data_IF_863788924063
#
_entry.id   IF_863788924063
#
_cell.length_a   1.000
_cell.length_b   1.000
_cell.length_c   1.000
_cell.angle_alpha   90.00
_cell.angle_beta   90.00
_cell.angle_gamma   90.00
#
_symmetry.space_group_name_H-M   'P 1'
#
loop_
_entity.id
_entity.type
_entity.pdbx_description
1 polymer ?
#
# COMPACT_ATOMS: atom_id res chain seq x y z
N UNK A 1 33.37 -70.47 3.95
CA UNK A 1 33.76 -69.27 3.04
C UNK A 1 33.05 -68.44 3.32
N UNK A 2 33.94 -66.79 4.27
CA UNK A 2 33.02 -65.86 4.48
C UNK A 2 33.45 -64.69 3.60
N UNK A 3 32.48 -64.13 3.50
CA UNK A 3 32.24 -62.85 2.14
C UNK A 3 32.31 -61.69 3.22
N UNK A 4 33.47 -61.22 3.26
CA UNK A 4 33.49 -59.89 3.69
C UNK A 4 33.10 -58.21 2.83
N UNK A 5 32.48 -58.02 3.37
CA UNK A 5 31.21 -56.50 2.14
C UNK A 5 32.41 -55.73 2.77
N UNK A 6 33.14 -55.01 1.92
CA UNK A 6 33.53 -53.43 2.19
C UNK A 6 32.57 -52.67 2.29
N UNK A 7 32.28 -51.76 3.91
CA UNK A 7 31.25 -51.04 4.04
C UNK A 7 32.18 -50.06 3.58
N UNK A 8 31.53 -49.24 2.51
CA UNK A 8 31.70 -47.47 1.64
C UNK A 8 31.96 -46.72 2.89
N UNK A 9 32.89 -45.44 3.11
CA UNK A 9 32.88 -44.70 3.57
C UNK A 9 31.97 -43.56 3.54
N UNK A 10 30.94 -43.23 3.69
CA UNK A 10 30.16 -42.41 3.68
C UNK A 10 30.70 -40.82 4.06
N UNK A 11 30.87 -39.81 3.06
CA UNK A 11 31.33 -38.89 3.60
C UNK A 11 30.73 -37.81 4.56
N UNK A 12 30.68 -37.69 5.97
CA UNK A 12 30.41 -37.05 6.79
C UNK A 12 30.33 -35.60 6.31
N UNK A 13 29.54 -35.32 5.76
CA UNK A 13 28.85 -33.48 6.14
C UNK A 13 28.62 -33.06 7.43
N UNK A 14 29.48 -31.57 7.31
CA UNK A 14 29.20 -31.14 8.55
C UNK A 14 27.96 -30.70 9.26
N UNK A 15 27.33 -30.74 9.62
CA UNK A 15 25.83 -30.32 10.13
C UNK A 15 25.85 -28.91 10.08
N UNK A 16 25.25 -27.95 9.26
CA UNK A 16 25.06 -26.52 9.44
C UNK A 16 24.76 -25.65 10.57
N UNK A 17 26.10 -25.52 11.38
CA UNK A 17 25.84 -24.60 12.78
C UNK A 17 24.47 -23.96 12.65
N UNK A 18 23.44 -24.47 13.52
CA UNK A 18 22.29 -23.57 13.75
C UNK A 18 23.35 -22.32 14.88
N UNK A 19 23.09 -21.41 14.25
CA UNK A 19 23.70 -20.12 15.49
C UNK A 19 22.19 -20.10 16.49
N UNK A 20 22.07 -20.16 17.51
CA UNK A 20 21.56 -20.32 18.83
C UNK A 20 21.74 -18.87 18.81
N UNK A 21 20.38 -18.27 18.51
CA UNK A 21 19.98 -16.54 19.16
C UNK A 21 20.18 -16.86 20.56
N UNK A 22 21.11 -15.61 21.33
CA UNK A 22 20.72 -15.71 22.61
C UNK A 22 19.87 -14.65 23.28
N UNK A 23 19.05 -15.08 23.35
CA UNK A 23 17.59 -14.34 23.43
C UNK A 23 17.91 -13.93 25.09
N UNK A 24 18.07 -12.57 25.14
CA UNK A 24 18.07 -11.89 26.67
C UNK A 24 16.29 -11.99 26.74
N UNK A 25 16.16 -12.66 28.17
CA UNK A 25 14.36 -13.17 28.34
C UNK A 25 13.49 -11.76 28.17
N UNK A 26 13.84 -10.47 28.78
CA UNK A 26 13.47 -9.73 28.70
C UNK A 26 13.48 -9.17 26.98
N UNK A 27 13.76 -8.97 26.68
CA UNK A 27 13.93 -8.47 24.96
C UNK A 27 12.77 -9.90 24.13
N UNK A 28 12.62 -11.08 24.88
CA UNK A 28 12.06 -12.10 23.81
C UNK A 28 10.54 -12.06 24.38
N UNK A 29 10.44 -11.62 25.65
CA UNK A 29 9.34 -11.91 26.18
C UNK A 29 8.29 -10.12 26.68
N UNK A 30 8.96 -9.28 26.41
CA UNK A 30 8.64 -7.75 26.03
C UNK A 30 8.69 -6.85 24.97
N UNK A 31 9.48 -7.15 24.73
CA UNK A 31 10.07 -6.09 23.08
C UNK A 31 9.87 -6.85 21.96
N UNK A 32 9.60 -8.06 21.61
CA UNK A 32 9.76 -8.79 20.38
C UNK A 32 8.23 -8.57 20.33
N UNK A 33 7.19 -8.53 21.04
CA UNK A 33 5.79 -8.71 20.13
C UNK A 33 5.00 -7.13 20.43
N UNK A 34 5.77 -6.09 21.32
CA UNK A 34 5.62 -4.46 20.67
C UNK A 34 5.96 -4.33 18.93
N UNK A 35 7.48 -4.88 19.04
CA UNK A 35 8.20 -4.68 17.49
C UNK A 35 6.71 -5.56 16.43
N UNK A 36 6.92 -6.74 16.75
CA UNK A 36 5.73 -7.07 15.84
C UNK A 36 4.03 -6.71 15.54
N UNK A 37 3.82 -6.11 17.03
CA UNK A 37 2.55 -5.02 16.44
C UNK A 37 2.96 -3.55 15.59
N UNK A 38 4.12 -2.84 16.14
CA UNK A 38 4.93 -1.72 15.18
C UNK A 38 4.60 -2.24 14.04
N UNK A 39 5.53 -3.20 13.66
CA UNK A 39 6.27 -3.43 12.09
C UNK A 39 4.93 -3.98 11.61
N UNK A 40 4.10 -4.84 11.83
CA UNK A 40 2.24 -4.91 11.29
C UNK A 40 1.60 -3.74 11.28
N UNK A 41 1.20 -3.05 11.98
CA UNK A 41 0.90 -1.79 11.81
C UNK A 41 1.41 -0.69 10.57
N UNK A 42 3.17 -0.32 10.66
CA UNK A 42 3.65 -0.14 9.64
C UNK A 42 3.20 -0.25 8.33
N UNK A 43 3.37 -1.97 8.49
CA UNK A 43 2.89 -2.70 7.37
C UNK A 43 2.04 -2.32 6.56
N UNK A 44 0.95 -2.24 7.03
CA UNK A 44 -0.51 -2.37 6.63
C UNK A 44 -0.74 -0.62 6.04
N UNK A 45 -0.58 0.30 7.22
CA UNK A 45 -0.68 1.68 6.75
C UNK A 45 0.37 1.74 5.47
N UNK A 46 1.65 1.70 5.26
CA UNK A 46 2.35 1.80 4.45
C UNK A 46 1.91 1.04 3.07
N UNK A 47 1.19 0.18 2.96
CA UNK A 47 0.12 -0.33 2.16
C UNK A 47 -0.86 -0.13 1.62
N UNK A 48 -1.30 0.72 2.47
CA UNK A 48 -2.68 1.29 2.16
C UNK A 48 -2.42 2.64 1.82
N UNK A 49 -1.15 3.42 1.86
CA UNK A 49 -1.17 4.60 1.61
C UNK A 49 -0.17 4.24 0.25
N UNK A 50 0.48 3.25 -0.23
CA UNK A 50 0.92 2.96 -1.49
C UNK A 50 -0.52 2.40 -2.22
N UNK A 51 -1.52 2.08 -2.23
CA UNK A 51 -2.73 1.78 -3.28
C UNK A 51 -3.44 3.07 -2.86
N UNK A 52 -3.75 4.04 -2.10
CA UNK A 52 -4.33 5.70 -2.66
C UNK A 52 -3.71 6.28 -3.20
N UNK A 53 -2.14 6.42 -3.59
CA UNK A 53 -1.02 7.12 -4.37
C UNK A 53 -1.37 6.29 -5.66
N UNK A 54 -1.31 5.15 -5.72
CA UNK A 54 -2.20 4.48 -6.85
C UNK A 54 -2.99 4.72 -7.83
N UNK A 55 -3.84 5.09 -7.25
CA UNK A 55 -5.41 5.01 -7.24
C UNK A 55 -5.92 6.68 -7.24
N UNK A 56 -5.06 7.43 -6.71
CA UNK A 56 -5.60 9.20 -6.98
C UNK A 56 -4.62 9.54 -8.20
N UNK A 57 -3.53 8.66 -8.77
CA UNK A 57 -3.22 9.10 -9.88
C UNK A 57 -4.32 8.30 -11.20
N UNK A 58 -5.06 7.48 -10.94
CA UNK A 58 -6.25 6.97 -11.76
C UNK A 58 -7.88 7.84 -11.90
N UNK A 59 -7.80 8.03 -10.90
CA UNK A 59 -8.69 9.51 -10.32
C UNK A 59 -8.74 10.69 -10.76
N UNK A 60 -7.26 11.24 -10.65
CA UNK A 60 -6.76 12.13 -11.82
C UNK A 60 -6.46 12.42 -12.88
N UNK A 61 -6.18 11.14 -13.27
CA UNK A 61 -5.94 11.13 -15.05
C UNK A 61 -7.94 10.72 -15.57
N UNK A 62 -8.99 10.33 -14.84
CA UNK A 62 -10.32 10.24 -15.07
C UNK A 62 -10.80 12.13 -15.03
N UNK A 63 -10.81 12.69 -13.91
CA UNK A 63 -11.13 13.80 -13.47
C UNK A 63 -10.68 14.73 -14.60
N UNK A 64 -9.53 14.33 -15.07
CA UNK A 64 -8.41 15.49 -15.84
C UNK A 64 -9.34 15.48 -17.51
N UNK A 65 -9.79 13.96 -17.91
CA UNK A 65 -10.26 13.84 -18.81
C UNK A 65 -11.65 14.67 -18.86
N UNK A 66 -12.23 14.78 -18.01
CA UNK A 66 -13.32 15.34 -17.79
C UNK A 66 -13.88 17.00 -17.62
N UNK A 67 -12.19 18.05 -17.72
CA UNK A 67 -12.47 18.81 -17.37
C UNK A 67 -11.47 19.22 -18.83
N UNK A 68 -11.22 18.91 -19.64
CA UNK A 68 -10.84 19.26 -20.68
C UNK A 68 -11.61 20.62 -20.81
N UNK A 69 -10.97 22.03 -22.04
CA UNK A 69 -11.46 22.69 -22.09
C UNK A 69 -12.99 22.51 -22.86
N UNK A 70 -12.85 21.42 -23.79
CA UNK A 70 -14.05 21.37 -24.96
C UNK A 70 -15.15 20.57 -23.59
N UNK A 71 -14.97 20.04 -23.14
CA UNK A 71 -15.99 19.02 -22.45
C UNK A 71 -16.83 20.25 -21.67
N UNK A 72 -15.99 21.32 -20.76
CA UNK A 72 -16.36 22.22 -19.79
C UNK A 72 -16.92 23.10 -20.78
N UNK A 73 -16.69 23.76 -21.84
CA UNK A 73 -17.22 24.53 -22.70
C UNK A 73 -18.85 24.22 -23.31
N UNK A 74 -18.78 22.79 -23.30
CA UNK A 74 -20.02 22.28 -23.99
C UNK A 74 -21.09 21.80 -22.48
N UNK A 75 -20.63 21.17 -21.51
CA UNK A 75 -21.19 21.72 -20.20
C UNK A 75 -21.29 23.09 -19.88
N UNK A 76 -21.25 23.84 -19.75
CA UNK A 76 -21.49 25.54 -19.61
C UNK A 76 -22.54 25.78 -20.63
N UNK A 77 -22.84 25.24 -22.04
CA UNK A 77 -23.51 25.42 -22.87
C UNK A 77 -24.88 24.54 -22.53
N UNK A 78 -24.67 23.54 -22.01
CA UNK A 78 -25.62 22.93 -21.66
C UNK A 78 -26.19 22.74 -20.17
N UNK A 79 -25.64 23.59 -19.70
CA UNK A 79 -26.54 24.08 -18.23
C UNK A 79 -27.09 25.70 -18.64
N UNK A 80 -26.81 25.59 -20.08
CA UNK A 80 -26.85 27.43 -19.86
C UNK A 80 -26.02 28.49 -18.75
N UNK A 81 -25.44 28.18 -18.54
CA UNK A 81 -24.51 29.28 -17.50
C UNK A 81 -24.37 30.59 -17.65
N UNK A 82 -24.53 31.13 -18.88
CA UNK A 82 -24.82 32.38 -19.48
C UNK A 82 -25.73 33.30 -19.00
N UNK A 83 -27.18 32.29 -19.24
CA UNK A 83 -28.24 33.07 -18.99
C UNK A 83 -28.42 32.30 -17.37
N UNK A 84 -28.45 31.19 -16.59
CA UNK A 84 -29.09 31.32 -15.68
C UNK A 84 -28.02 30.98 -14.30
N UNK A 85 -26.95 31.31 -14.75
CA UNK A 85 -25.90 31.47 -13.93
C UNK A 85 -24.88 29.86 -13.94
N UNK A 86 -24.02 29.77 -12.99
CA UNK A 86 -23.43 28.65 -12.78
C UNK A 86 -24.08 28.07 -11.50
N UNK A 87 -24.84 26.98 -11.13
CA UNK A 87 -25.51 26.05 -10.32
C UNK A 87 -24.27 25.82 -8.96
N UNK A 88 -23.12 26.12 -9.30
CA UNK A 88 -22.24 26.01 -8.47
C UNK A 88 -21.88 26.84 -7.47
N UNK A 89 -22.18 28.36 -8.02
CA UNK A 89 -22.34 29.39 -7.28
C UNK A 89 -24.17 29.94 -6.82
N UNK A 90 -24.44 28.63 -6.68
CA UNK A 90 -26.21 29.13 -5.88
C UNK A 90 -25.55 29.47 -4.25
N UNK A 91 -26.38 30.13 -3.57
CA UNK A 91 -26.44 30.38 -2.33
C UNK A 91 -26.82 29.14 -1.59
N UNK A 92 -27.14 27.78 -2.29
CA UNK A 92 -27.67 26.44 -1.25
C UNK A 92 -26.13 25.92 -1.50
N UNK A 93 -25.07 26.36 -1.94
CA UNK A 93 -24.06 25.71 -2.26
C UNK A 93 -22.78 26.21 -1.74
N UNK A 94 -23.11 26.42 -0.37
CA UNK A 94 -22.52 27.22 0.87
C UNK A 94 -21.08 26.14 0.82
N UNK A 95 -20.69 25.02 0.89
CA UNK A 95 -19.63 24.39 0.70
C UNK A 95 -18.89 24.59 -0.44
N UNK A 96 -19.45 25.06 -1.60
CA UNK A 96 -18.41 25.09 -2.77
C UNK A 96 -17.87 26.83 -2.79
N UNK A 97 -17.97 27.75 -2.25
CA UNK A 97 -17.81 28.98 -2.14
C UNK A 97 -15.88 29.45 -1.55
N UNK A 98 -15.58 28.01 -1.23
CA UNK A 98 -14.15 28.20 -0.93
C UNK A 98 -13.11 28.33 -2.43
N UNK A 99 -12.24 29.44 -2.18
CA UNK A 99 -11.14 30.06 -2.96
C UNK A 99 -10.52 28.70 -3.93
#
# INVERSE_FOLDING_TARGET
MAITHPQGMRPQMPAAARVAATSNPIVATRVLPALAVVGATYAVVSYVRSELGREQNTFDKMFNQQNTPEVMAARKKALDIEVNGDPRNNLLNILGWSK
#
